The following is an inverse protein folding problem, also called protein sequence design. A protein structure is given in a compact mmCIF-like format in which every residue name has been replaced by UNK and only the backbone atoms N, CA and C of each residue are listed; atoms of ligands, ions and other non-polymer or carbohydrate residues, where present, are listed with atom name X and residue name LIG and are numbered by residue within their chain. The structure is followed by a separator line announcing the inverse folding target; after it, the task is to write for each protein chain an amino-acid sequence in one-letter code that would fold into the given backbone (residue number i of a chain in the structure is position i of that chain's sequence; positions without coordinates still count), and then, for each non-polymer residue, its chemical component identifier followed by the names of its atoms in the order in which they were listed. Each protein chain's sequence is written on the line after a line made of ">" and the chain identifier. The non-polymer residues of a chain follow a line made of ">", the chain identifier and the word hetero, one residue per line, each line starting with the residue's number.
data_IF_938926922040
#
_entry.id   IF_938926922040
#
_cell.length_a   1.000
_cell.length_b   1.000
_cell.length_c   1.000
_cell.angle_alpha   90.00
_cell.angle_beta   90.00
_cell.angle_gamma   90.00
#
_symmetry.space_group_name_H-M   'P 1'
#
loop_
_entity.id
_entity.type
_entity.pdbx_description
1 polymer ?
#
# COMPACT_ATOMS: atom_id res chain seq x y z
N UNK A 1 -7.73 -11.56 -19.95
CA UNK A 1 -6.74 -10.37 -20.09
C UNK A 1 -7.07 -9.40 -20.46
N UNK A 2 -7.49 -8.18 -19.31
CA UNK A 2 -7.10 -6.76 -19.75
C UNK A 2 -6.27 -6.10 -20.45
N UNK A 3 -6.41 -5.95 -22.12
CA UNK A 3 -5.80 -5.03 -23.01
C UNK A 3 -5.96 -3.90 -22.60
N UNK A 4 -5.09 -2.95 -22.26
CA UNK A 4 -4.75 -1.74 -22.63
C UNK A 4 -4.44 -1.01 -23.39
N UNK A 5 -4.58 0.56 -23.59
CA UNK A 5 -4.68 1.53 -24.45
C UNK A 5 -3.56 2.13 -23.95
N UNK A 6 -2.47 3.48 -25.20
CA UNK A 6 -1.65 4.13 -24.38
C UNK A 6 -1.92 5.15 -23.43
N UNK A 7 -3.19 5.27 -24.23
CA UNK A 7 -4.23 6.47 -23.25
C UNK A 7 -4.55 5.90 -21.60
N UNK A 8 -5.14 4.41 -21.55
CA UNK A 8 -5.24 4.16 -20.28
C UNK A 8 -3.96 3.89 -19.74
N UNK A 9 -3.14 3.56 -20.07
CA UNK A 9 -1.48 3.20 -19.02
C UNK A 9 -1.60 5.07 -18.78
N UNK A 10 -1.50 5.44 -19.19
CA UNK A 10 -1.44 6.67 -18.94
C UNK A 10 -2.14 7.34 -17.86
N UNK A 11 -3.32 7.21 -17.91
CA UNK A 11 -4.15 7.72 -16.90
C UNK A 11 -3.78 6.85 -15.27
N UNK A 12 -3.42 4.81 -15.85
CA UNK A 12 -3.41 4.71 -14.41
C UNK A 12 -1.85 4.29 -14.08
N UNK A 13 -1.30 5.04 -14.55
CA UNK A 13 -0.02 4.72 -13.91
C UNK A 13 0.57 6.79 -13.69
N UNK A 14 0.11 7.75 -13.99
CA UNK A 14 0.03 8.69 -14.12
C UNK A 14 1.66 9.65 -15.12
N UNK A 15 1.82 8.52 -15.90
CA UNK A 15 2.89 9.15 -16.88
C UNK A 15 2.31 9.59 -18.10
N UNK A 16 2.87 10.69 -18.73
CA UNK A 16 2.80 11.22 -19.99
C UNK A 16 2.92 10.34 -21.01
N UNK A 17 1.58 10.50 -22.31
CA UNK A 17 2.01 9.91 -23.18
C UNK A 17 2.96 9.92 -24.10
N UNK A 18 3.34 11.25 -23.85
CA UNK A 18 5.03 11.69 -24.35
C UNK A 18 6.23 10.83 -23.94
N UNK A 19 5.89 10.71 -22.65
CA UNK A 19 7.15 10.09 -21.81
C UNK A 19 6.67 8.59 -22.37
N UNK A 20 5.40 7.98 -22.20
CA UNK A 20 5.38 6.28 -22.62
C UNK A 20 5.75 6.07 -23.70
N UNK A 21 5.72 7.44 -25.01
CA UNK A 21 5.91 7.07 -26.50
C UNK A 21 7.42 7.13 -26.54
N UNK A 22 8.14 7.40 -25.25
CA UNK A 22 9.56 7.85 -25.75
C UNK A 22 10.53 6.76 -25.10
N UNK A 23 9.85 6.21 -23.95
CA UNK A 23 10.33 4.91 -23.64
C UNK A 23 9.59 3.59 -24.59
N UNK A 24 8.85 3.51 -25.76
CA UNK A 24 8.69 2.80 -26.42
C UNK A 24 9.55 2.54 -27.12
N UNK A 25 10.03 3.58 -27.73
CA UNK A 25 11.08 4.40 -28.79
C UNK A 25 12.68 3.67 -28.16
N UNK A 26 12.71 3.63 -27.05
CA UNK A 26 13.78 3.65 -26.40
C UNK A 26 14.16 1.93 -25.98
N UNK A 27 12.89 1.25 -26.43
CA UNK A 27 12.39 -0.02 -25.74
C UNK A 27 12.80 -0.02 -24.77
N UNK A 28 12.65 0.32 -23.74
CA UNK A 28 12.16 0.46 -21.94
C UNK A 28 10.36 -0.28 -22.39
N UNK A 29 9.59 0.04 -23.31
CA UNK A 29 8.29 -0.31 -22.94
C UNK A 29 8.09 -1.15 -24.44
N UNK A 30 7.54 -2.03 -24.68
CA UNK A 30 7.34 -2.70 -26.05
C UNK A 30 6.27 -3.59 -25.72
N UNK A 31 4.69 -3.02 -26.89
CA UNK A 31 3.72 -3.26 -26.73
C UNK A 31 3.63 -4.85 -27.24
N UNK A 32 3.09 -5.47 -26.58
CA UNK A 32 2.58 -6.81 -26.86
C UNK A 32 1.40 -6.47 -28.77
N UNK A 33 1.45 -7.70 -29.35
CA UNK A 33 0.23 -7.80 -30.21
C UNK A 33 -0.52 -9.16 -30.17
N UNK A 34 -1.60 -8.51 -30.96
CA UNK A 34 -2.70 -9.98 -30.77
C UNK A 34 -2.90 -10.71 -31.86
N UNK A 35 -3.50 -11.80 -31.71
CA UNK A 35 -3.61 -12.68 -33.26
C UNK A 35 -3.90 -11.82 -34.46
N UNK A 36 -4.77 -10.62 -34.30
CA UNK A 36 -4.91 -9.63 -35.57
C UNK A 36 -4.08 -8.50 -35.58
N UNK A 37 -2.76 -8.77 -35.20
CA UNK A 37 -1.03 -7.66 -35.09
C UNK A 37 -1.56 -6.17 -34.46
N UNK A 38 -2.78 -5.93 -33.55
CA UNK A 38 -2.94 -4.68 -33.11
C UNK A 38 -2.20 -4.84 -31.77
N UNK A 39 -1.24 -3.96 -31.61
CA UNK A 39 -0.59 -3.64 -30.48
C UNK A 39 -1.86 -3.45 -29.27
N UNK A 40 -1.46 -4.00 -27.95
CA UNK A 40 -1.96 -3.35 -26.87
C UNK A 40 -0.81 -3.37 -26.01
N UNK A 41 -1.26 -3.42 -24.52
CA UNK A 41 -0.46 -3.74 -23.66
C UNK A 41 -1.35 -3.92 -22.87
N UNK A 42 -1.09 -4.74 -21.54
CA UNK A 42 -1.25 -5.50 -20.57
C UNK A 42 -0.67 -5.32 -19.34
N UNK A 43 -0.96 -5.95 -17.97
CA UNK A 43 -0.60 -5.69 -16.72
C UNK A 43 0.89 -5.47 -16.64
N UNK A 44 1.66 -6.78 -17.16
CA UNK A 44 3.08 -6.51 -16.83
C UNK A 44 3.69 -5.54 -17.84
N UNK A 45 3.17 -4.83 -18.25
CA UNK A 45 3.46 -3.37 -19.07
C UNK A 45 3.50 -2.04 -17.73
N UNK A 46 2.16 -2.45 -17.20
CA UNK A 46 2.11 -1.98 -15.80
C UNK A 46 3.33 -1.64 -14.92
N UNK A 47 3.68 -2.69 -14.54
CA UNK A 47 4.27 -3.26 -13.43
C UNK A 47 5.82 -2.95 -14.16
N UNK A 48 6.17 -3.22 -15.10
CA UNK A 48 7.30 -2.42 -16.11
C UNK A 48 7.19 -0.80 -16.23
N UNK A 49 6.30 -0.22 -16.11
CA UNK A 49 6.50 1.19 -15.77
C UNK A 49 6.71 1.84 -14.27
N UNK A 50 6.05 0.74 -14.10
CA UNK A 50 6.37 1.71 -12.19
C UNK A 50 7.93 1.04 -12.05
N UNK A 51 8.53 0.19 -12.64
CA UNK A 51 9.70 -0.10 -12.13
C UNK A 51 10.60 0.87 -13.20
N UNK A 52 10.50 1.65 -13.72
CA UNK A 52 11.14 2.37 -14.66
C UNK A 52 11.10 3.52 -13.96
N UNK A 53 9.87 4.55 -13.30
CA UNK A 53 9.85 4.99 -12.35
C UNK A 53 10.72 5.06 -11.12
N UNK A 54 10.43 4.12 -10.37
CA UNK A 54 10.95 3.39 -9.35
C UNK A 54 12.67 3.95 -9.64
N UNK A 55 13.09 3.56 -10.56
CA UNK A 55 14.73 3.67 -10.79
C UNK A 55 15.33 5.40 -11.49
N UNK A 56 14.19 6.08 -12.11
CA UNK A 56 14.27 7.13 -12.50
C UNK A 56 14.34 8.24 -11.14
N UNK A 57 13.61 7.64 -9.97
CA UNK A 57 13.06 8.53 -8.89
C UNK A 57 14.15 8.40 -8.15
N UNK A 58 15.22 7.13 -8.01
CA UNK A 58 16.45 7.13 -7.78
C UNK A 58 17.37 8.14 -8.42
N UNK A 59 17.45 8.40 -9.50
CA UNK A 59 18.07 9.04 -10.07
C UNK A 59 19.04 8.66 -11.27
N UNK A 60 18.33 7.64 -11.61
CA UNK A 60 19.29 6.17 -12.49
C UNK A 60 18.87 7.19 -14.00
N UNK A 61 20.08 7.46 -15.04
CA UNK A 61 19.51 7.70 -16.08
C UNK A 61 18.72 6.94 -17.39
N UNK A 62 18.23 7.13 -18.02
CA UNK A 62 17.11 6.35 -18.69
C UNK A 62 17.65 4.66 -19.73
N UNK A 63 18.66 5.69 -19.86
CA UNK A 63 19.48 4.51 -20.83
C UNK A 63 20.13 3.12 -19.64
N UNK A 64 20.30 4.14 -18.36
CA UNK A 64 20.96 2.93 -17.40
C UNK A 64 19.80 2.21 -17.23
N UNK A 65 18.64 2.51 -16.61
CA UNK A 65 17.77 1.85 -16.64
C UNK A 65 16.93 0.62 -17.59
N UNK A 66 17.08 1.43 -18.75
CA UNK A 66 16.81 0.76 -20.17
C UNK A 66 18.28 -0.74 -20.37
N UNK A 67 19.52 -0.78 -20.20
CA UNK A 67 20.65 -1.51 -19.53
C UNK A 67 19.95 -2.80 -18.43
N UNK A 68 19.48 -2.36 -16.91
CA UNK A 68 19.31 -3.06 -16.09
C UNK A 68 18.04 -3.71 -16.58
N UNK A 69 16.54 -3.18 -17.27
CA UNK A 69 15.86 -4.39 -17.78
C UNK A 69 16.12 -4.99 -18.48
N UNK A 70 17.09 -4.96 -19.53
CA UNK A 70 17.01 -6.22 -20.35
C UNK A 70 18.27 -7.10 -19.35
N UNK A 71 18.61 -7.03 -18.32
CA UNK A 71 19.46 -8.23 -17.44
C UNK A 71 20.95 -8.00 -18.41
N UNK A 72 21.41 -7.10 -18.39
CA UNK A 72 22.60 -7.06 -19.23
C UNK A 72 23.98 -6.98 -18.12
N UNK A 73 23.58 -6.64 -16.57
CA UNK A 73 24.00 -6.99 -15.08
C UNK A 73 23.26 -7.63 -14.45
N UNK A 74 23.78 -8.84 -14.34
CA UNK A 74 22.52 -9.95 -12.98
C UNK A 74 21.19 -9.66 -12.98
N UNK A 75 20.24 -10.54 -13.74
CA UNK A 75 19.08 -10.72 -13.54
C UNK A 75 18.43 -9.60 -12.72
N UNK A 76 18.11 -8.65 -13.21
CA UNK A 76 16.86 -7.96 -12.38
C UNK A 76 15.84 -7.51 -13.39
N UNK A 77 15.37 -8.63 -14.02
CA UNK A 77 14.08 -8.74 -13.58
C UNK A 77 13.66 -9.00 -12.01
N UNK A 78 12.94 -8.12 -11.54
CA UNK A 78 12.95 -7.72 -10.38
C UNK A 78 12.46 -9.07 -9.66
N UNK A 79 12.77 -9.74 -8.86
CA UNK A 79 12.44 -11.01 -8.07
C UNK A 79 10.76 -10.75 -7.39
N UNK A 80 10.78 -9.49 -7.38
CA UNK A 80 9.35 -8.73 -7.20
C UNK A 80 8.54 -9.12 -8.30
N UNK A 81 8.34 -8.60 -9.93
CA UNK A 81 7.42 -8.77 -10.70
C UNK A 81 7.65 -10.41 -10.90
N UNK A 82 8.44 -11.13 -10.57
CA UNK A 82 8.17 -12.76 -10.79
C UNK A 82 7.21 -13.54 -9.61
N UNK A 83 7.27 -12.74 -7.99
CA UNK A 83 6.38 -12.91 -6.82
C UNK A 83 4.92 -12.51 -7.19
N UNK A 84 5.00 -11.04 -7.78
CA UNK A 84 3.49 -10.80 -7.97
C UNK A 84 2.93 -11.66 -9.33
N UNK A 85 3.48 -12.07 -9.86
CA UNK A 85 2.88 -12.18 -11.31
C UNK A 85 2.78 -14.07 -10.67
N UNK A 86 3.38 -14.98 -9.68
CA UNK A 86 3.13 -16.43 -9.09
C UNK A 86 1.86 -16.10 -8.38
N UNK A 87 1.98 -14.93 -7.57
CA UNK A 87 1.18 -14.74 -6.67
C UNK A 87 -0.14 -14.08 -7.38
N UNK A 88 -0.49 -13.65 -8.25
CA UNK A 88 -1.60 -13.51 -8.96
C UNK A 88 -1.80 -14.84 -9.74
N UNK A 89 -1.40 -15.71 -9.93
CA UNK A 89 -1.66 -16.90 -10.84
C UNK A 89 -2.21 -18.03 -9.81
N UNK A 90 -1.73 -17.85 -8.85
CA UNK A 90 -2.36 -18.67 -7.38
C UNK A 90 -3.54 -18.10 -7.29
N UNK A 91 -3.78 -16.73 -7.06
CA UNK A 91 -5.37 -16.35 -7.02
C UNK A 91 -6.27 -16.63 -8.03
N UNK A 92 -6.21 -17.36 -9.36
CA UNK A 92 -7.22 -17.56 -10.24
C UNK A 92 -7.34 -18.96 -10.54
N UNK A 93 -6.57 -19.57 -9.09
CA UNK A 93 -7.19 -21.66 -9.45
C UNK A 93 -7.51 -21.64 -7.55
N UNK A 94 -8.81 -23.00 -8.25
CA UNK A 94 -9.98 -23.11 -7.20
C UNK A 94 -9.15 -22.77 -5.57
N UNK A 95 -8.27 -23.56 -5.48
CA UNK A 95 -7.67 -23.64 -4.32
C UNK A 95 -6.91 -22.21 -3.45
N UNK A 96 -7.15 -21.87 -2.73
CA UNK A 96 -5.82 -21.17 -1.67
C UNK A 96 -4.64 -21.44 -1.17
N UNK A 97 -4.65 -22.69 -1.27
CA UNK A 97 -3.43 -23.33 -0.61
C UNK A 97 -2.06 -22.92 -1.30
N UNK A 98 -1.77 -22.74 -2.36
CA UNK A 98 -1.15 -22.81 -3.31
C UNK A 98 -0.26 -21.43 -3.11
N UNK A 99 -1.44 -20.72 -2.52
CA UNK A 99 -1.40 -18.87 -2.78
C UNK A 99 -0.50 -18.74 -0.92
N UNK A 100 -1.43 -19.58 0.08
CA UNK A 100 -0.79 -19.22 1.34
C UNK A 100 0.51 -20.04 1.44
N UNK A 101 1.01 -20.83 0.72
CA UNK A 101 2.27 -21.66 1.03
C UNK A 101 2.96 -20.43 0.43
N UNK A 102 3.04 -20.19 -0.77
CA UNK A 102 3.68 -18.89 -1.09
C UNK A 102 4.40 -17.56 -0.74
N UNK A 103 3.15 -16.80 -0.09
CA UNK A 103 2.68 -15.90 0.52
C UNK A 103 3.66 -16.29 2.07
N UNK A 104 3.61 -17.47 2.69
CA UNK A 104 4.53 -17.98 3.40
C UNK A 104 5.85 -18.25 3.37
N UNK A 105 6.19 -18.63 2.11
CA UNK A 105 7.43 -18.62 1.97
C UNK A 105 8.37 -17.16 1.45
N UNK A 106 7.55 -16.38 0.97
CA UNK A 106 7.60 -15.11 0.62
C UNK A 106 8.33 -14.34 1.90
N UNK A 107 7.31 -14.12 2.86
CA UNK A 107 7.75 -13.57 3.91
C UNK A 107 8.30 -14.31 5.22
N UNK A 108 8.94 -15.48 5.07
CA UNK A 108 10.73 -16.09 5.01
C UNK A 108 11.91 -15.82 4.86
N UNK A 109 11.30 -15.74 3.21
CA UNK A 109 12.83 -15.09 2.64
C UNK A 109 12.94 -13.29 2.47
N UNK A 110 12.05 -12.80 2.75
CA UNK A 110 11.80 -11.21 2.98
C UNK A 110 11.41 -10.51 3.82
N UNK A 111 12.16 -9.34 4.16
CA UNK A 111 12.33 -8.66 5.42
C UNK A 111 10.01 -8.20 4.92
N UNK A 112 10.04 -7.98 6.10
CA UNK A 112 8.05 -7.24 6.33
C UNK A 112 7.55 -6.31 5.57
N UNK A 113 8.80 -5.49 5.82
CA UNK A 113 8.15 -4.09 4.66
C UNK A 113 8.75 -4.25 3.74
N UNK A 114 9.87 -4.96 3.28
CA UNK A 114 10.02 -5.23 1.59
C UNK A 114 8.72 -6.16 0.75
N UNK A 115 8.59 -7.23 1.46
CA UNK A 115 7.16 -7.84 1.76
C UNK A 115 5.84 -7.10 0.73
N UNK A 116 5.39 -6.11 1.60
CA UNK A 116 4.53 -4.85 1.64
C UNK A 116 4.90 -4.51 0.73
N UNK A 117 5.80 -3.27 0.29
CA UNK A 117 6.20 -2.25 -0.40
C UNK A 117 6.49 -3.11 -2.14
N UNK A 118 6.97 -4.28 -1.85
CA UNK A 118 7.17 -4.30 -3.27
C UNK A 118 6.05 -5.58 -3.86
N UNK A 119 6.03 -6.37 -3.13
CA UNK A 119 4.83 -7.58 -3.61
C UNK A 119 3.33 -6.92 -3.21
N UNK A 120 3.31 -6.84 -2.62
CA UNK A 120 1.79 -7.02 -1.88
C UNK A 120 1.06 -5.77 -2.03
N UNK A 121 1.54 -4.60 -1.68
CA UNK A 121 0.96 -3.15 -2.37
C UNK A 121 0.80 -3.04 -3.85
N UNK A 122 1.87 -3.20 -4.31
CA UNK A 122 1.56 -2.88 -5.82
C UNK A 122 0.56 -4.35 -6.64
N UNK A 123 0.66 -5.39 -6.11
CA UNK A 123 -0.27 -6.06 -6.64
C UNK A 123 -1.99 -5.84 -5.93
N UNK A 124 -1.65 -5.69 -5.09
CA UNK A 124 -3.25 -5.08 -4.11
C UNK A 124 -3.71 -3.82 -5.07
N UNK A 125 -2.71 -2.43 -5.48
CA UNK A 125 -3.24 -1.48 -6.00
C UNK A 125 -3.43 -2.08 -7.34
N UNK A 126 -2.56 -2.81 -8.53
CA UNK A 126 -3.25 -3.80 -9.74
C UNK A 126 -4.98 -3.98 -9.05
N UNK A 127 -4.92 -5.10 -8.64
CA UNK A 127 -6.50 -5.80 -8.09
C UNK A 127 -7.51 -4.44 -7.79
N UNK A 128 -7.54 -3.87 -7.70
CA UNK A 128 -8.40 -2.47 -7.31
C UNK A 128 -8.95 -1.33 -8.57
N UNK A 129 -8.40 -1.59 -10.02
CA UNK A 129 -8.16 -1.33 -10.85
C UNK A 129 -9.16 -1.88 -11.47
N UNK A 130 -9.51 -3.01 -11.09
CA UNK A 130 -10.78 -3.73 -12.30
C UNK A 130 -11.43 -4.01 -11.72
N UNK A 131 -13.07 -3.83 -12.73
CA UNK A 131 -13.97 -3.66 -12.18
C UNK A 131 -15.26 -5.05 -12.68
N UNK A 132 -14.59 -6.16 -13.11
CA UNK A 132 -14.87 -7.28 -13.62
C UNK A 132 -15.26 -8.39 -12.34
N UNK A 133 -16.05 -8.91 -12.47
CA UNK A 133 -16.61 -9.59 -11.68
C UNK A 133 -15.77 -10.25 -10.85
N UNK A 134 -14.67 -10.78 -11.74
CA UNK A 134 -13.34 -11.86 -11.76
C UNK A 134 -12.35 -11.18 -11.07
N UNK A 135 -12.52 -9.89 -11.32
CA UNK A 135 -10.81 -9.24 -10.81
C UNK A 135 -11.21 -8.87 -9.35
N UNK A 136 -12.68 -8.30 -8.81
CA UNK A 136 -12.93 -7.86 -7.73
C UNK A 136 -12.99 -9.83 -6.93
N UNK A 137 -13.52 -10.54 -7.26
CA UNK A 137 -12.95 -12.23 -6.87
C UNK A 137 -12.07 -12.02 -6.45
N UNK A 138 -10.58 -11.79 -7.59
CA UNK A 138 -9.15 -11.97 -7.32
C UNK A 138 -9.37 -10.77 -5.68
N UNK A 139 -9.68 -9.79 -6.26
CA UNK A 139 -9.52 -8.76 -4.76
C UNK A 139 -9.85 -9.41 -3.36
N UNK A 140 -11.05 -10.11 -3.47
CA UNK A 140 -11.44 -10.07 -2.41
C UNK A 140 -10.74 -11.43 -1.38
N UNK A 141 -9.95 -12.30 -2.41
CA UNK A 141 -9.55 -13.75 -2.16
C UNK A 141 -8.20 -13.25 -1.70
N UNK A 142 -7.73 -12.18 -2.20
CA UNK A 142 -6.47 -11.36 -2.20
C UNK A 142 -6.46 -11.20 -0.54
N UNK A 143 -7.40 -10.01 -0.60
CA UNK A 143 -7.75 -9.26 0.81
C UNK A 143 -7.46 -10.52 2.09
N UNK A 144 -8.56 -11.34 1.97
CA UNK A 144 -9.02 -12.28 2.69
C UNK A 144 -7.67 -13.24 3.43
N UNK A 145 -6.30 -13.57 1.93
CA UNK A 145 -5.01 -14.06 1.98
C UNK A 145 -4.19 -13.03 3.27
N UNK A 146 -4.63 -11.99 2.58
CA UNK A 146 -3.41 -10.91 3.89
C UNK A 146 -3.78 -11.01 5.28
N UNK A 147 -5.32 -10.73 5.53
CA UNK A 147 -5.56 -11.35 6.79
C UNK A 147 -5.62 -12.45 7.30
N UNK A 148 -5.66 -13.69 6.81
CA UNK A 148 -4.84 -14.59 7.10
C UNK A 148 -3.73 -15.02 7.40
N UNK A 149 -2.97 -14.07 6.61
CA UNK A 149 -1.14 -14.38 7.06
C UNK A 149 -0.57 -13.27 8.16
N UNK A 150 -1.46 -12.12 8.49
CA UNK A 150 -1.48 -11.33 9.42
C UNK A 150 -1.34 -12.28 11.09
N UNK A 151 -3.04 -12.98 10.38
CA UNK A 151 -3.26 -13.56 11.91
C UNK A 151 -2.42 -14.58 12.04
N UNK A 152 -1.87 -15.36 10.98
CA UNK A 152 -0.79 -16.62 11.56
C UNK A 152 0.59 -15.99 12.07
N UNK A 153 1.16 -14.53 11.28
CA UNK A 153 2.14 -14.06 12.21
C UNK A 153 2.21 -13.59 13.43
N UNK A 154 1.07 -12.99 13.63
CA UNK A 154 0.27 -12.83 15.20
C UNK A 154 -0.11 -13.99 16.03
N UNK A 155 -0.07 -14.89 15.64
CA UNK A 155 -0.31 -16.17 16.52
C UNK A 155 1.37 -16.64 16.61
N UNK A 156 2.19 -16.67 15.84
CA UNK A 156 3.67 -17.07 16.12
C UNK A 156 4.40 -16.29 17.32
N UNK A 157 3.96 -14.92 17.03
CA UNK A 157 4.59 -13.43 17.89
C UNK A 157 3.92 -14.20 19.54
N UNK A 158 2.82 -14.35 19.66
CA UNK A 158 2.53 -14.51 20.87
C UNK A 158 2.96 -15.06 21.33
N UNK A 159 3.88 -16.29 21.40
CA UNK A 159 4.41 -17.40 22.10
C UNK A 159 5.98 -16.95 22.62
N UNK A 160 6.51 -15.35 22.41
CA UNK A 160 7.44 -15.36 22.47
C UNK A 160 7.61 -14.03 23.74
N UNK A 161 8.22 -13.98 24.77
CA UNK A 161 7.99 -12.60 25.38
C UNK A 161 8.51 -11.15 24.51
N UNK A 162 7.69 -10.52 24.49
CA UNK A 162 7.44 -9.22 23.56
C UNK A 162 6.60 -8.02 23.91
N UNK A 163 7.20 -6.99 23.77
CA UNK A 163 6.19 -5.22 24.32
C UNK A 163 4.99 -5.96 23.14
N UNK A 164 4.25 -5.17 24.21
CA UNK A 164 2.77 -5.49 23.13
C UNK A 164 2.18 -3.64 22.54
N UNK A 165 2.49 -4.28 21.51
CA UNK A 165 1.73 -3.80 20.22
C UNK A 165 -0.12 -3.54 19.46
N UNK A 166 -1.14 -2.44 20.26
CA UNK A 166 -2.08 -2.41 19.91
C UNK A 166 -1.87 -1.81 18.32
N UNK A 167 -2.22 -2.24 17.36
CA UNK A 167 -2.69 -1.52 16.11
C UNK A 167 -4.41 -0.91 15.65
N UNK A 168 -4.81 0.11 15.33
CA UNK A 168 -6.20 0.76 15.07
C UNK A 168 -5.89 1.48 14.00
N UNK A 169 -7.30 1.98 13.45
CA UNK A 169 -7.53 3.31 12.85
C UNK A 169 -8.41 4.02 13.63
N UNK A 170 -8.50 5.17 13.42
CA UNK A 170 -9.26 6.55 13.94
C UNK A 170 -10.11 7.00 12.72
N UNK A 171 -9.91 6.50 11.38
CA UNK A 171 -10.65 6.71 9.87
C UNK A 171 -10.44 5.79 8.63
N UNK A 172 -10.42 4.61 8.02
CA UNK A 172 -9.84 4.34 7.32
C UNK A 172 -11.43 4.16 6.27
N UNK A 173 -11.17 4.19 5.49
CA UNK A 173 -12.00 3.64 3.99
C UNK A 173 -11.59 2.26 3.89
N UNK A 174 -10.38 1.72 4.15
CA UNK A 174 -9.94 -0.04 3.86
C UNK A 174 -9.41 -0.41 4.82
N UNK A 175 -10.57 -1.59 5.57
CA UNK A 175 -10.08 -2.51 7.00
C UNK A 175 -8.72 -3.00 6.93
N UNK A 176 -8.34 -3.29 5.36
CA UNK A 176 -7.51 -4.29 5.41
C UNK A 176 -6.29 -2.94 6.08
N UNK A 177 -6.15 -1.91 5.81
CA UNK A 177 -4.91 -1.02 6.27
C UNK A 177 -3.86 -1.32 7.44
N UNK A 178 -5.03 -1.86 8.63
CA UNK A 178 -4.50 -1.91 9.89
C UNK A 178 -4.11 -3.73 9.80
N UNK A 179 -4.34 -4.23 9.00
CA UNK A 179 -3.78 -5.73 8.66
C UNK A 179 -2.39 -5.51 8.36
N UNK A 180 -2.25 -4.29 7.23
CA UNK A 180 -0.53 -4.14 6.75
C UNK A 180 0.05 -4.19 7.71
N UNK A 181 -0.83 -2.97 8.02
CA UNK A 181 0.45 -2.33 9.53
C UNK A 181 0.95 -3.76 10.50
N UNK A 182 -0.08 -4.61 10.66
CA UNK A 182 0.16 -5.67 11.58
C UNK A 182 1.63 -6.47 10.63
N UNK A 183 1.23 -6.54 9.51
CA UNK A 183 2.61 -7.39 8.60
C UNK A 183 3.73 -6.80 9.09
N UNK A 184 3.65 -5.84 8.73
CA UNK A 184 4.92 -4.53 8.71
C UNK A 184 5.74 -4.94 9.97
N UNK A 185 4.68 -4.24 11.11
CA UNK A 185 5.63 -4.28 12.30
C UNK A 185 5.82 -6.01 13.01
N UNK A 186 5.42 -6.85 11.94
CA UNK A 186 5.57 -8.42 13.03
C UNK A 186 7.43 -8.79 12.81
N UNK A 187 8.23 -7.95 11.97
CA UNK A 187 9.62 -8.54 12.07
C UNK A 187 10.51 -7.47 13.16
N UNK A 188 9.57 -6.65 14.06
CA UNK A 188 10.37 -5.78 14.74
C UNK A 188 9.94 -6.21 16.37
N UNK A 189 9.74 -7.51 16.55
CA UNK A 189 8.98 -7.86 17.65
C UNK A 189 8.57 -7.60 18.79
N UNK A 190 7.10 -6.89 18.18
CA UNK A 190 6.20 -6.37 18.76
C UNK A 190 5.49 -7.62 19.42
N UNK A 191 4.19 -7.91 20.10
CA UNK A 191 3.08 -8.75 20.41
C UNK A 191 2.08 -7.98 20.07
N UNK A 192 1.29 -8.23 18.58
CA UNK A 192 0.68 -7.23 18.06
C UNK A 192 -1.39 -7.61 18.21
N UNK A 193 -1.20 -6.55 18.54
CA UNK A 193 -3.14 -6.42 18.76
C UNK A 193 -3.82 -5.99 17.87
N UNK A 194 -4.87 -6.20 17.12
CA UNK A 194 -5.49 -5.82 15.43
C UNK A 194 -6.76 -5.89 16.30
N UNK A 195 -7.07 -4.05 16.48
CA UNK A 195 -8.58 -3.72 15.92
C UNK A 195 -8.98 -3.29 14.89
N UNK A 196 -9.72 -4.33 13.98
CA UNK A 196 -10.18 -4.33 12.59
C UNK A 196 -11.40 -3.45 12.20
N UNK A 197 -12.20 -3.08 13.29
CA UNK A 197 -12.86 -1.66 12.87
C UNK A 197 -12.30 -0.26 13.34
N UNK A 198 -12.50 0.60 12.90
CA UNK A 198 -12.32 1.91 13.02
C UNK A 198 -12.90 2.55 14.17
N UNK A 199 -11.84 2.58 15.24
CA UNK A 199 -12.50 3.56 16.34
C UNK A 199 -12.25 4.77 16.27
N UNK A 200 -13.40 5.82 15.92
CA UNK A 200 -12.97 7.24 15.56
C UNK A 200 -12.00 8.14 16.81
N UNK A 201 -12.47 7.93 17.91
CA UNK A 201 -12.03 8.31 19.42
C UNK A 201 -11.77 6.86 19.98
N UNK A 202 -10.37 6.30 20.26
CA UNK A 202 -10.13 5.45 20.80
C UNK A 202 -9.33 5.33 21.96
N UNK A 203 -10.32 5.32 23.36
CA UNK A 203 -9.72 4.90 24.68
C UNK A 203 -8.52 3.93 25.15
N UNK A 204 -7.47 4.45 24.91
CA UNK A 204 -6.36 3.79 25.19
C UNK A 204 -5.90 3.49 26.67
N UNK A 205 -6.50 3.68 27.78
CA UNK A 205 -6.87 2.91 29.18
C UNK A 205 -7.56 1.67 28.99
N UNK A 206 -8.43 1.19 28.08
CA UNK A 206 -8.72 0.27 27.90
C UNK A 206 -8.07 -0.90 27.25
N UNK A 207 -6.61 -0.72 27.13
CA UNK A 207 -5.46 -1.85 26.00
C UNK A 207 -4.35 -1.74 27.42
N UNK A 208 -4.18 -2.93 27.67
CA UNK A 208 -2.58 -3.54 28.28
C UNK A 208 -1.54 -3.26 27.30
N UNK A 209 -1.08 -2.16 26.79
CA UNK A 209 0.16 -2.42 26.10
C UNK A 209 1.03 -1.47 25.76
N UNK A 210 1.97 -1.87 25.60
CA UNK A 210 3.55 -0.57 25.78
C UNK A 210 3.46 0.44 24.90
N UNK A 211 2.47 0.19 23.30
CA UNK A 211 2.52 0.78 22.52
C UNK A 211 0.90 0.80 21.73
N UNK A 212 1.38 1.79 21.03
CA UNK A 212 0.52 1.98 20.05
C UNK A 212 0.54 2.45 18.68
N UNK A 213 -0.20 2.07 17.91
CA UNK A 213 -0.56 2.52 16.00
C UNK A 213 -1.34 2.78 16.04
N UNK A 214 -1.84 3.84 15.63
CA UNK A 214 -2.97 4.89 14.81
C UNK A 214 -3.12 4.94 13.90
N UNK A 215 -3.83 4.50 13.02
CA UNK A 215 -3.28 4.43 11.15
C UNK A 215 -5.37 6.15 11.10
N UNK A 216 -4.52 6.68 10.15
CA UNK A 216 -5.60 7.31 9.39
C UNK A 216 -5.32 7.07 7.68
N UNK A 217 -6.24 6.99 6.66
CA UNK A 217 -5.47 7.11 5.56
C UNK A 217 -6.41 8.51 5.31
N UNK A 218 -7.43 9.08 6.20
CA UNK A 218 -8.11 10.63 5.56
C UNK A 218 -7.82 11.46 6.74
N UNK A 219 -7.88 12.77 6.81
CA UNK A 219 -7.38 13.62 7.59
C UNK A 219 -8.00 13.89 8.99
N UNK A 220 -7.60 14.17 9.74
CA UNK A 220 -8.15 13.66 10.94
C UNK A 220 -9.41 14.84 11.51
N UNK A 221 -10.32 14.61 12.16
CA UNK A 221 -11.22 15.63 12.44
C UNK A 221 -10.61 16.29 13.40
N UNK A 222 -11.40 17.76 13.84
CA UNK A 222 -10.54 18.47 15.10
C UNK A 222 -10.45 17.67 16.26
N UNK A 223 -11.55 16.91 16.27
CA UNK A 223 -11.81 16.34 17.66
C UNK A 223 -10.44 15.05 17.66
N UNK A 224 -10.57 14.24 16.66
CA UNK A 224 -9.13 13.56 16.42
C UNK A 224 -7.80 13.89 16.75
N UNK A 225 -8.16 15.22 15.74
CA UNK A 225 -6.65 16.26 16.32
C UNK A 225 -5.96 16.40 18.03
N UNK A 226 -6.98 16.85 18.18
CA UNK A 226 -7.59 17.25 19.46
C UNK A 226 -7.22 16.17 20.45
N UNK A 227 -7.00 15.01 20.82
CA UNK A 227 -6.81 13.52 21.08
C UNK A 227 -5.79 13.23 20.58
N UNK A 228 -5.20 13.20 19.22
CA UNK A 228 -3.49 12.85 19.30
C UNK A 228 -2.64 14.11 19.79
N UNK A 229 -3.08 15.35 19.71
CA UNK A 229 -2.03 16.33 20.31
C UNK A 229 -2.15 16.49 22.08
N UNK A 230 -3.09 15.35 22.85
CA UNK A 230 -3.22 15.37 24.13
C UNK A 230 -2.46 14.08 24.62
N UNK A 231 -2.39 12.94 23.47
CA UNK A 231 -1.67 11.93 23.93
C UNK A 231 0.12 12.11 23.59
N UNK A 232 0.28 13.35 22.60
CA UNK A 232 2.07 13.43 22.62
C UNK A 232 2.31 14.65 23.69
N UNK A 233 1.06 15.22 24.03
CA UNK A 233 1.42 16.40 25.53
C UNK A 233 1.86 15.34 26.52
N UNK A 234 1.13 14.18 26.51
CA UNK A 234 1.19 13.42 28.10
C UNK A 234 2.06 12.48 27.78
N UNK A 235 3.47 12.38 26.61
CA UNK A 235 4.17 11.33 26.47
C UNK A 235 4.19 9.84 26.19
N UNK A 236 2.50 9.70 25.78
CA UNK A 236 2.42 8.38 25.57
C UNK A 236 2.63 7.77 24.24
N UNK A 237 3.24 6.82 24.39
CA UNK A 237 4.44 5.67 23.66
C UNK A 237 2.97 5.52 22.30
N UNK A 238 2.45 6.40 21.20
CA UNK A 238 1.45 6.45 20.21
C UNK A 238 2.10 7.15 18.81
N UNK A 239 2.04 5.93 17.96
CA UNK A 239 3.08 6.32 16.68
C UNK A 239 1.75 6.40 15.77
N UNK A 240 2.05 7.13 14.63
CA UNK A 240 1.14 7.49 13.46
C UNK A 240 1.43 6.46 12.34
N UNK A 241 0.65 6.21 11.35
CA UNK A 241 0.06 5.67 10.13
C UNK A 241 -0.37 5.94 9.16
N UNK A 242 -0.09 6.00 7.91
CA UNK A 242 -1.34 6.36 7.15
C UNK A 242 -1.27 8.02 6.24
N UNK A 243 -1.81 8.40 5.40
CA UNK A 243 -1.28 9.72 4.71
C UNK A 243 -2.55 10.56 5.37
N UNK A 244 -3.30 10.33 6.30
CA UNK A 244 -4.25 11.35 7.68
C UNK A 244 -3.77 11.92 8.80
N UNK A 245 -2.58 11.75 8.76
CA UNK A 245 -1.50 12.48 9.42
C UNK A 245 -0.51 13.26 8.83
N UNK A 246 -0.26 13.34 7.31
CA UNK A 246 0.74 14.12 6.91
C UNK A 246 0.03 15.30 6.12
N UNK A 247 -0.93 15.66 6.28
CA UNK A 247 -1.75 17.01 5.89
C UNK A 247 -1.98 17.91 7.19
N UNK A 248 -1.38 18.57 7.37
CA UNK A 248 -1.53 20.09 8.12
C UNK A 248 -3.03 20.39 8.53
N UNK A 249 -3.49 20.72 9.53
CA UNK A 249 -4.81 21.32 9.57
C UNK A 249 -5.00 22.38 8.57
N UNK A 250 -5.90 22.30 7.52
CA UNK A 250 -5.97 23.40 6.90
C UNK A 250 -7.19 24.29 8.23
N UNK A 251 -6.27 25.58 8.31
CA UNK A 251 -6.77 26.59 8.87
C UNK A 251 -8.46 26.88 8.17
N UNK A 252 -9.46 27.16 8.70
CA UNK A 252 -10.66 27.70 8.29
C UNK A 252 -10.59 28.50 7.19
N UNK A 253 -11.02 28.60 6.43
CA UNK A 253 -10.45 29.91 5.25
C UNK A 253 -11.18 30.87 5.92
N UNK A 254 -10.34 32.24 6.60
CA UNK A 254 -10.56 33.28 6.93
C UNK A 254 -12.06 33.91 6.27
N UNK A 255 -12.29 33.36 5.02
CA UNK A 255 -13.43 34.29 4.76
C UNK A 255 -15.01 33.23 5.34
N UNK A 256 -15.06 32.23 5.97
CA UNK A 256 -16.15 31.30 6.71
C UNK A 256 -16.14 31.61 8.21
N UNK A 257 -15.38 33.01 8.88
CA UNK A 257 -15.73 33.15 10.08
C UNK A 257 -17.33 33.65 10.17
N UNK A 258 -18.00 33.62 11.23
CA UNK A 258 -18.98 34.11 11.60
C UNK A 258 -18.80 35.77 11.82
N UNK A 259 -19.59 36.37 11.15
CA UNK A 259 -19.31 38.02 11.90
C UNK A 259 -19.22 39.03 12.85
N UNK A 260 -19.42 37.84 13.57
CA UNK A 260 -19.48 37.92 15.35
C UNK A 260 -18.09 37.99 16.42
N UNK A 261 -17.37 36.83 15.31
CA UNK A 261 -16.28 36.97 16.18
C UNK A 261 -14.99 38.58 15.61
N UNK A 262 -15.36 39.06 14.68
CA UNK A 262 -14.60 40.27 14.20
C UNK A 262 -14.87 41.81 14.92
N UNK A 263 -16.21 41.44 15.69
CA UNK A 263 -16.56 42.57 16.70
C UNK A 263 -15.73 42.43 18.07
N UNK A 264 -15.32 41.63 18.51
CA UNK A 264 -14.56 41.19 20.19
C UNK A 264 -13.53 41.85 19.84
N UNK A 265 -12.85 41.23 18.71
CA UNK A 265 -11.14 42.01 18.53
C UNK A 265 -10.97 43.34 18.05
N UNK A 266 -12.02 44.02 18.03
CA UNK A 266 -11.76 45.68 17.74
C UNK A 266 -12.35 46.72 18.90
N UNK A 267 -12.48 45.99 20.45
CA UNK A 267 -12.68 46.52 21.61
C UNK A 267 -11.46 46.21 22.18
#
# INVERSE_FOLDING_TARGET
>A
MSHFTIEMLSDQCGVSMTNLRAWQRSGLLKPARNDSGKRYFDYTHLMRIHAIIKWLDRGLPLDEVARRLKGEEGSLTSQWEVWQEQLLATLEKTSMEKARALLRKMGRELPAAMLLDNVVLPLRLWLNHGTSSAQLTRRSRFDTLLVEYATFLMQALRKRPASGLVIMAMNSHDSLSVWLEAIRYSGEGFRIDVLHQPVPLPDLAQFDADHYLVFSDVPLTPAQLTLWQQWQLEGMPVFSAGAGFAVPPQLPDAANLPDETLREAAR
#
